data_IF_275072600787
#
_entry.id   IF_275072600787
#
_cell.length_a   1.000
_cell.length_b   1.000
_cell.length_c   1.000
_cell.angle_alpha   90.00
_cell.angle_beta   90.00
_cell.angle_gamma   90.00
#
_symmetry.space_group_name_H-M   'P 1'
#
loop_
_entity.id
_entity.type
_entity.pdbx_description
1 polymer ?
#
# COMPACT_ATOMS: atom_id res chain seq x y z
N UNK A 1 0.77 13.28 13.46
CA UNK A 1 -0.02 13.72 14.84
C UNK A 1 0.47 14.49 15.80
N UNK A 2 1.77 13.07 16.38
CA UNK A 2 2.36 13.95 17.79
C UNK A 2 3.56 15.51 17.21
N UNK A 3 3.90 15.36 15.71
CA UNK A 3 4.53 16.74 15.38
C UNK A 3 3.71 18.07 15.75
N UNK A 4 2.31 17.74 15.26
CA UNK A 4 1.56 19.28 15.70
C UNK A 4 0.47 19.14 16.73
N UNK A 5 0.89 18.38 17.94
CA UNK A 5 1.19 18.52 19.13
C UNK A 5 -0.23 17.30 19.96
N UNK A 6 -0.74 16.74 19.08
CA UNK A 6 -1.97 15.94 18.91
C UNK A 6 -1.20 14.40 19.34
N UNK A 7 -1.40 14.66 20.73
CA UNK A 7 -0.82 13.22 21.47
C UNK A 7 -2.10 11.87 20.93
N UNK A 8 -2.93 12.26 21.18
CA UNK A 8 -3.80 10.38 21.18
C UNK A 8 -4.87 11.18 20.24
N UNK A 9 -4.41 10.51 18.66
CA UNK A 9 -5.63 10.86 17.78
C UNK A 9 -7.08 10.15 17.98
N UNK A 10 -6.95 9.70 18.67
CA UNK A 10 -8.24 8.31 19.36
C UNK A 10 -9.09 9.57 20.03
N UNK A 11 -8.53 10.10 20.78
CA UNK A 11 -9.25 10.87 21.18
C UNK A 11 -9.32 12.66 21.09
N UNK A 12 -8.68 12.83 20.14
CA UNK A 12 -8.59 14.30 19.40
C UNK A 12 -9.88 14.28 18.10
N UNK A 13 -9.75 13.10 17.78
CA UNK A 13 -10.98 13.09 16.53
C UNK A 13 -12.46 12.10 17.04
N UNK A 14 -13.22 12.74 16.79
CA UNK A 14 -14.92 12.38 17.25
C UNK A 14 -14.65 10.96 16.88
N UNK A 15 -14.30 10.12 15.68
CA UNK A 15 -14.16 8.74 15.27
C UNK A 15 -12.97 8.45 14.80
N UNK A 16 -12.42 6.93 15.00
CA UNK A 16 -11.73 6.75 13.61
C UNK A 16 -12.23 5.03 13.84
N UNK A 17 -11.76 4.89 12.27
CA UNK A 17 -12.13 3.41 12.27
C UNK A 17 -11.13 2.95 10.81
N UNK A 18 -10.96 1.03 10.73
CA UNK A 18 -10.56 1.18 9.46
C UNK A 18 -11.70 0.61 8.33
N UNK A 19 -11.42 0.97 7.38
CA UNK A 19 -12.27 0.68 5.91
C UNK A 19 -12.19 -0.51 5.70
N UNK A 20 -11.40 -1.22 6.26
CA UNK A 20 -10.81 -2.88 5.65
C UNK A 20 -10.03 -2.52 4.21
N UNK A 21 -10.44 -1.74 3.17
CA UNK A 21 -10.20 -1.26 1.90
C UNK A 21 -9.17 0.21 1.52
N UNK A 22 -9.11 0.11 0.87
CA UNK A 22 -8.72 1.48 0.16
C UNK A 22 -9.17 2.27 -0.55
N UNK A 23 -10.23 0.78 -1.32
CA UNK A 23 -11.75 1.54 -1.89
C UNK A 23 -12.49 2.42 -0.86
N UNK A 24 -13.24 1.28 0.03
CA UNK A 24 -13.55 1.80 0.63
C UNK A 24 -13.40 3.58 2.06
N UNK A 25 -12.42 3.57 1.83
CA UNK A 25 -11.70 4.33 2.35
C UNK A 25 -12.24 5.71 1.32
N UNK A 26 -12.22 6.18 -0.05
CA UNK A 26 -11.85 7.14 -0.66
C UNK A 26 -13.76 6.94 -0.65
N UNK A 27 -14.67 5.92 -0.61
CA UNK A 27 -15.85 6.04 -0.69
C UNK A 27 -16.60 6.67 0.25
N UNK A 28 -16.24 6.28 1.85
CA UNK A 28 -16.68 6.73 3.00
C UNK A 28 -16.30 8.21 2.71
N UNK A 29 -15.56 9.05 2.39
CA UNK A 29 -15.13 10.55 2.52
C UNK A 29 -15.92 10.74 1.04
N UNK A 30 -15.96 10.21 -0.06
CA UNK A 30 -16.82 10.69 -1.51
C UNK A 30 -18.70 10.85 -0.99
N UNK A 31 -18.95 9.94 0.02
CA UNK A 31 -19.98 9.86 0.75
C UNK A 31 -20.66 10.63 1.75
N UNK A 32 -19.41 11.32 2.20
CA UNK A 32 -19.77 12.56 3.43
C UNK A 32 -19.70 11.46 4.90
N UNK A 33 -19.43 10.63 4.82
CA UNK A 33 -19.46 9.49 6.36
C UNK A 33 -18.62 9.76 6.95
N UNK A 34 -17.27 10.35 6.18
CA UNK A 34 -16.01 10.22 7.34
C UNK A 34 -15.45 11.31 6.31
N UNK A 35 -14.55 12.42 7.27
CA UNK A 35 -14.53 13.99 6.68
C UNK A 35 -13.09 13.64 5.86
N UNK A 36 -12.12 12.73 6.26
CA UNK A 36 -10.76 12.67 5.54
C UNK A 36 -10.82 11.33 5.35
N UNK A 37 -10.22 10.29 4.81
CA UNK A 37 -9.11 9.28 4.75
C UNK A 37 -8.01 8.97 3.90
N UNK A 38 -7.36 7.99 4.11
CA UNK A 38 -5.90 7.62 3.98
C UNK A 38 -5.97 6.63 2.69
N UNK A 39 -5.48 6.06 1.54
CA UNK A 39 -5.92 5.59 0.93
C UNK A 39 -4.04 5.74 -0.44
N UNK A 40 -3.82 4.27 -1.16
CA UNK A 40 -3.08 4.38 -1.77
C UNK A 40 -3.37 5.32 -3.32
N UNK A 41 -2.36 5.97 -3.98
CA UNK A 41 -2.55 7.00 -4.78
C UNK A 41 -2.87 6.31 -5.93
N UNK A 42 -2.42 4.73 -6.27
CA UNK A 42 -2.75 4.02 -7.46
C UNK A 42 -4.29 3.32 -6.99
N UNK A 43 -4.92 3.69 -6.16
CA UNK A 43 -6.41 2.94 -6.05
C UNK A 43 -6.92 4.39 -6.06
N UNK A 44 -6.57 5.58 -5.94
CA UNK A 44 -7.13 6.68 -6.12
C UNK A 44 -7.22 7.04 -7.43
N UNK A 45 -6.31 6.95 -8.10
CA UNK A 45 -6.26 7.11 -9.55
C UNK A 45 -6.75 6.51 -10.66
N UNK A 46 -6.62 4.92 -10.37
CA UNK A 46 -7.35 3.70 -10.87
C UNK A 46 -9.07 3.82 -10.50
N UNK A 47 -9.63 4.39 -9.80
CA UNK A 47 -10.96 4.82 -9.28
C UNK A 47 -11.80 5.89 -10.06
N UNK A 48 -10.73 6.96 -9.89
CA UNK A 48 -10.95 8.20 -10.58
C UNK A 48 -11.10 8.23 -12.46
N UNK A 49 -10.26 7.39 -12.80
CA UNK A 49 -10.94 7.13 -14.26
C UNK A 49 -12.05 6.39 -14.49
N UNK A 50 -13.05 5.77 -13.72
CA UNK A 50 -14.01 4.73 -13.83
C UNK A 50 -15.12 5.92 -13.42
N UNK A 51 -14.67 6.97 -12.37
CA UNK A 51 -16.20 7.82 -11.83
C UNK A 51 -15.40 9.28 -11.91
N UNK A 52 -15.74 9.79 -12.56
CA UNK A 52 -15.62 11.54 -12.18
C UNK A 52 -15.35 12.46 -11.12
N UNK A 53 -16.60 11.70 -10.02
CA UNK A 53 -17.00 12.54 -8.82
C UNK A 53 -15.13 12.28 -7.92
N UNK A 54 -14.82 11.15 -8.18
CA UNK A 54 -13.83 11.47 -7.55
C UNK A 54 -12.76 12.36 -7.34
N UNK A 55 -12.47 13.02 -8.95
CA UNK A 55 -11.43 13.98 -8.66
C UNK A 55 -12.52 15.57 -8.44
N UNK A 56 -13.64 15.37 -8.95
CA UNK A 56 -14.37 16.57 -8.23
C UNK A 56 -14.88 16.91 -7.46
N UNK A 57 -15.05 16.01 -6.65
CA UNK A 57 -15.68 16.14 -4.90
C UNK A 57 -14.41 16.16 -4.36
N UNK A 58 -13.64 15.20 -4.26
CA UNK A 58 -12.55 14.73 -2.86
C UNK A 58 -11.25 16.07 -3.67
N UNK A 59 -10.30 16.51 -2.04
CA UNK A 59 -9.38 16.75 -2.31
C UNK A 59 -8.18 16.33 -1.89
N UNK A 60 -6.98 15.89 -2.70
CA UNK A 60 -5.75 15.60 -1.78
C UNK A 60 -5.47 16.42 -0.92
N UNK A 61 -5.29 16.56 0.25
CA UNK A 61 -4.35 17.26 1.40
C UNK A 61 -3.03 17.30 1.38
N UNK A 62 -3.03 16.08 1.42
CA UNK A 62 -1.21 15.74 1.31
C UNK A 62 -0.64 14.43 0.92
N UNK A 63 0.24 14.19 0.12
CA UNK A 63 0.98 13.43 -0.28
C UNK A 63 2.46 12.47 0.75
N UNK A 64 2.38 11.22 1.25
CA UNK A 64 3.65 10.96 1.49
C UNK A 64 5.15 10.90 0.17
N UNK A 65 5.79 10.88 0.93
CA UNK A 65 7.34 10.39 0.42
C UNK A 65 6.46 9.23 -0.73
N UNK A 66 8.09 9.04 -1.89
CA UNK A 66 7.23 7.25 -1.73
C UNK A 66 7.93 6.33 -1.08
N UNK A 67 7.12 4.97 -1.05
CA UNK A 67 6.85 4.21 -0.26
C UNK A 67 7.29 2.83 -1.21
N UNK A 68 7.89 1.68 -0.77
CA UNK A 68 8.04 0.46 -1.50
C UNK A 68 6.80 0.02 -1.93
N UNK A 69 6.68 -0.40 -3.04
CA UNK A 69 5.51 -1.22 -3.61
C UNK A 69 5.52 -2.67 -2.70
N UNK A 70 4.07 -3.19 -3.17
CA UNK A 70 3.83 -4.77 -2.36
C UNK A 70 5.12 -5.70 -3.11
N UNK A 71 6.04 -6.61 -2.08
CA UNK A 71 6.79 -7.54 -2.17
C UNK A 71 6.07 -9.03 -2.33
N UNK A 72 6.55 -9.93 -3.14
CA UNK A 72 6.61 -11.35 -3.23
C UNK A 72 7.53 -11.97 -2.31
N UNK A 73 7.34 -12.47 -1.06
CA UNK A 73 8.11 -12.78 0.20
C UNK A 73 8.04 -14.40 -0.16
N UNK A 74 9.09 -15.01 0.32
CA UNK A 74 9.42 -16.64 0.11
C UNK A 74 9.53 -17.11 1.53
N UNK A 75 9.51 -18.26 2.29
CA UNK A 75 9.74 -18.81 3.65
C UNK A 75 11.60 -19.22 3.30
N UNK A 76 12.09 -18.60 4.70
CA UNK A 76 12.99 -18.93 5.18
C UNK A 76 13.90 -20.02 4.59
N UNK A 77 12.88 -20.82 5.07
CA UNK A 77 13.62 -22.07 4.50
C UNK A 77 12.84 -23.39 3.23
N UNK A 78 12.76 -22.44 2.36
CA UNK A 78 12.31 -22.46 1.12
C UNK A 78 14.02 -23.26 0.78
N UNK A 79 13.88 -24.48 -0.43
CA UNK A 79 14.96 -24.27 -1.08
C UNK A 79 15.74 -24.15 -1.86
N UNK A 80 16.76 -23.14 -2.02
CA UNK A 80 17.81 -22.52 -2.73
C UNK A 80 17.55 -22.61 -4.45
N UNK A 81 17.47 -23.89 -5.30
CA UNK A 81 17.56 -23.82 -6.07
C UNK A 81 15.97 -23.41 -6.60
N UNK A 82 14.83 -23.76 -5.40
CA UNK A 82 13.79 -23.36 -5.72
C UNK A 82 13.27 -21.64 -5.83
N UNK A 83 14.14 -21.37 -4.84
CA UNK A 83 14.15 -19.77 -4.69
C UNK A 83 14.71 -19.29 -6.13
N UNK A 84 15.61 -19.79 -6.50
CA UNK A 84 16.46 -18.66 -7.45
C UNK A 84 15.32 -19.37 -8.71
N UNK A 85 15.03 -20.37 -8.94
CA UNK A 85 14.05 -20.45 -10.04
C UNK A 85 12.58 -19.40 -10.36
N UNK A 86 12.29 -19.34 -9.06
CA UNK A 86 10.99 -18.64 -8.56
C UNK A 86 11.73 -17.34 -8.94
N UNK A 87 13.03 -16.53 -8.43
CA UNK A 87 12.90 -15.19 -8.55
C UNK A 87 13.38 -14.70 -10.00
N UNK A 88 14.05 -15.71 -10.82
CA UNK A 88 15.09 -15.42 -12.26
C UNK A 88 13.52 -15.45 -12.84
N UNK A 89 12.37 -17.18 -13.01
CA UNK A 89 11.09 -16.80 -13.77
C UNK A 89 10.36 -15.30 -13.48
N UNK A 90 10.63 -14.47 -12.48
CA UNK A 90 9.20 -13.23 -11.97
C UNK A 90 10.36 -12.29 -12.45
N UNK A 91 11.37 -12.34 -12.62
CA UNK A 91 11.90 -11.30 -13.45
C UNK A 91 12.42 -10.64 -14.39
N UNK A 92 12.92 -12.11 -15.10
CA UNK A 92 12.50 -12.24 -16.78
C UNK A 92 11.12 -12.70 -17.44
N UNK A 93 9.74 -12.19 -16.66
CA UNK A 93 8.59 -12.77 -17.26
C UNK A 93 8.00 -11.65 -17.92
N UNK A 94 8.85 -10.41 -17.88
CA UNK A 94 8.56 -9.32 -18.91
C UNK A 94 9.10 -9.57 -20.42
N UNK A 95 9.72 -10.62 -20.46
CA UNK A 95 10.62 -11.10 -21.98
C UNK A 95 9.66 -11.72 -22.64
N UNK A 96 9.55 -12.72 -21.89
CA UNK A 96 8.61 -13.90 -22.38
C UNK A 96 6.71 -13.63 -22.91
N UNK A 97 5.92 -13.33 -24.01
CA UNK A 97 5.24 -12.75 -24.91
C UNK A 97 3.67 -13.13 -23.79
N UNK A 98 3.69 -14.86 -22.85
CA UNK A 98 2.66 -15.35 -21.94
C UNK A 98 2.62 -14.43 -20.94
N UNK A 99 3.84 -14.40 -20.17
CA UNK A 99 4.67 -13.24 -18.96
C UNK A 99 3.86 -12.22 -19.34
N UNK A 100 4.44 -11.24 -20.30
CA UNK A 100 3.94 -10.18 -20.53
C UNK A 100 1.96 -10.15 -20.70
N UNK A 101 1.47 -10.87 -21.08
CA UNK A 101 -0.18 -11.03 -20.87
C UNK A 101 -0.38 -10.95 -19.54
N UNK A 102 -0.06 -12.22 -18.77
CA UNK A 102 -0.25 -12.22 -17.13
C UNK A 102 -0.02 -10.97 -16.50
N UNK A 103 1.08 -10.28 -16.90
CA UNK A 103 1.68 -9.15 -16.19
C UNK A 103 0.91 -7.82 -16.64
N UNK A 104 0.11 -7.67 -17.80
CA UNK A 104 -1.17 -6.57 -18.17
C UNK A 104 -1.71 -6.86 -17.29
N UNK A 105 -2.47 -8.23 -16.97
CA UNK A 105 -3.88 -8.85 -16.47
C UNK A 105 -3.47 -8.22 -14.74
N UNK A 106 -2.12 -8.44 -14.40
CA UNK A 106 -1.92 -8.39 -12.84
C UNK A 106 -1.64 -6.84 -12.92
N UNK A 107 -1.08 -5.88 -13.90
CA UNK A 107 -1.26 -4.34 -13.48
C UNK A 107 -0.10 -4.22 -12.92
N UNK A 108 0.75 -4.72 -13.82
CA UNK A 108 2.57 -4.20 -13.55
C UNK A 108 3.00 -4.10 -15.08
N UNK A 109 4.41 -3.70 -15.35
CA UNK A 109 4.96 -3.46 -16.10
C UNK A 109 6.41 -4.82 -16.17
N UNK A 110 6.85 -5.11 -14.95
CA UNK A 110 7.71 -5.92 -14.66
C UNK A 110 7.68 -6.12 -13.14
N UNK A 111 8.51 -7.19 -12.78
CA UNK A 111 8.96 -7.52 -11.74
C UNK A 111 10.98 -7.13 -11.44
N UNK A 112 10.90 -6.17 -10.41
CA UNK A 112 12.19 -6.04 -10.33
C UNK A 112 12.48 -6.45 -8.77
N UNK A 113 14.10 -6.62 -9.06
CA UNK A 113 14.94 -7.55 -7.56
C UNK A 113 14.36 -6.03 -6.37
N UNK A 114 14.27 -6.79 -5.59
CA UNK A 114 14.14 -6.09 -4.15
C UNK A 114 14.93 -6.42 -3.12
N UNK A 115 15.15 -5.37 -2.21
CA UNK A 115 16.25 -6.10 -0.70
C UNK A 115 15.79 -5.33 0.26
N UNK A 116 15.72 -5.34 1.43
CA UNK A 116 15.78 -4.93 3.09
C UNK A 116 16.06 -3.00 3.06
N UNK A 117 16.71 -3.09 2.11
CA UNK A 117 16.71 -1.70 1.95
C UNK A 117 16.01 -0.57 1.67
N UNK A 118 15.43 -1.27 0.29
CA UNK A 118 13.94 -0.31 0.00
C UNK A 118 12.63 -0.76 0.37
N UNK A 119 12.89 -1.08 1.68
CA UNK A 119 11.61 -0.71 3.01
C UNK A 119 12.51 0.31 4.32
N UNK A 120 12.88 0.64 4.43
CA UNK A 120 13.70 1.43 5.11
C UNK A 120 13.41 2.65 5.53
N UNK A 121 11.88 2.98 4.18
CA UNK A 121 10.85 4.52 4.84
C UNK A 121 10.03 3.57 5.75
N UNK A 122 9.32 2.27 5.35
CA UNK A 122 8.49 1.84 6.46
C UNK A 122 8.55 1.56 7.74
N UNK A 123 10.29 1.28 8.25
CA UNK A 123 10.76 0.83 9.24
C UNK A 123 11.17 2.13 9.79
N UNK A 124 11.36 3.61 9.37
CA UNK A 124 11.02 4.86 9.79
C UNK A 124 9.87 5.09 10.44
N UNK A 125 8.96 5.37 9.73
CA UNK A 125 7.26 5.24 9.69
C UNK A 125 6.99 4.28 11.03
N UNK A 126 7.44 3.54 11.17
CA UNK A 126 6.55 2.16 12.05
C UNK A 126 7.92 2.84 13.24
N UNK A 127 8.76 3.32 13.36
CA UNK A 127 9.48 3.94 14.31
C UNK A 127 9.31 5.29 14.89
N UNK A 128 8.80 6.11 14.17
CA UNK A 128 8.17 7.27 14.47
C UNK A 128 7.37 7.51 15.17
N UNK A 129 6.09 6.38 14.87
CA UNK A 129 4.69 6.09 15.21
C UNK A 129 4.67 5.51 16.74
N UNK A 130 6.02 4.86 17.40
CA UNK A 130 6.17 3.88 18.14
C UNK A 130 5.20 2.90 17.79
N UNK A 131 5.34 2.24 16.63
CA UNK A 131 4.91 0.93 16.38
C UNK A 131 5.72 -0.18 17.24
N UNK A 132 5.10 -1.17 17.63
CA UNK A 132 5.84 -2.75 18.13
C UNK A 132 5.48 -3.79 17.09
N UNK A 133 6.25 -3.83 15.87
CA UNK A 133 6.29 -4.69 14.61
C UNK A 133 6.29 -5.86 15.17
N UNK A 134 6.85 -6.10 16.05
CA UNK A 134 6.69 -7.83 16.82
C UNK A 134 5.22 -7.96 17.78
N UNK A 135 4.67 -6.90 17.78
CA UNK A 135 3.05 -7.32 18.56
C UNK A 135 2.65 -6.89 17.81
N UNK A 136 2.45 -6.11 16.52
CA UNK A 136 1.72 -5.45 15.68
C UNK A 136 0.48 -6.45 15.57
N UNK A 137 -1.06 -6.56 15.68
CA UNK A 137 -2.05 -7.25 15.35
C UNK A 137 -2.27 -7.29 14.14
N UNK A 138 -1.85 -7.92 12.98
CA UNK A 138 -2.56 -7.03 11.49
C UNK A 138 -3.97 -8.29 11.74
N UNK A 139 -5.06 -6.98 11.46
CA UNK A 139 -6.55 -7.31 11.43
C UNK A 139 -6.78 -6.64 10.10
N UNK A 140 -7.28 -7.54 9.45
CA UNK A 140 -8.41 -7.53 8.27
C UNK A 140 -9.46 -8.24 8.15
N UNK A 141 -10.48 -7.10 9.19
CA UNK A 141 -11.47 -7.42 8.88
C UNK A 141 -12.44 -7.57 7.67
#
# INVERSE_FOLDING_TARGET
FHEIGIQDYGEWFSETYFTGTHEDAIRDVLDGKADIGAAKNTVFYRLATKESRISADLQILATSPPVPSNTLSVRKGLDNPLKLKLKNTLLHMHEDKYGKEILDKFGAKMFIETTQQDYEPVFTYAKEIKLDLKKYEYRNN
#
